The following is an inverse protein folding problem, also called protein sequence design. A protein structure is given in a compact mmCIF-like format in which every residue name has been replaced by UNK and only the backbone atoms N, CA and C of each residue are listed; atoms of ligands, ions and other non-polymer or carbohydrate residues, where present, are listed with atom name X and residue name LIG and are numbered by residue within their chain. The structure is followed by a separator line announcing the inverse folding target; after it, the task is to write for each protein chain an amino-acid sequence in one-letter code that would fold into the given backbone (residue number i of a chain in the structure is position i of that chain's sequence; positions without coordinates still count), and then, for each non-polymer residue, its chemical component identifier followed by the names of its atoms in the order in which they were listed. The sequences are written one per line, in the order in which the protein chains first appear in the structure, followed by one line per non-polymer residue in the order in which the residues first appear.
data_IF_028307617673
#
_entry.id   IF_028307617673
#
_cell.length_a   1.000
_cell.length_b   1.000
_cell.length_c   1.000
_cell.angle_alpha   90.00
_cell.angle_beta   90.00
_cell.angle_gamma   90.00
#
_symmetry.space_group_name_H-M   'P 1'
#
loop_
_entity.id
_entity.type
_entity.pdbx_description
1 polymer ?
#
# COMPACT_ATOMS: atom_id res chain seq x y z
N UNK A 1 -2.45 -12.37 7.15
CA UNK A 1 -1.24 -12.43 5.97
C UNK A 1 -0.68 -13.83 5.45
N UNK A 2 -0.39 -13.64 4.20
CA UNK A 2 -0.61 -15.48 3.82
C UNK A 2 0.63 -16.01 4.37
N UNK A 3 0.97 -17.51 4.72
CA UNK A 3 1.83 -18.27 5.75
C UNK A 3 2.87 -18.10 4.29
N UNK A 4 3.18 -18.06 3.05
CA UNK A 4 3.89 -17.81 2.28
C UNK A 4 4.85 -17.09 2.39
N UNK A 5 4.67 -15.57 2.83
CA UNK A 5 5.07 -14.20 3.01
C UNK A 5 5.46 -14.30 4.09
N UNK A 6 5.41 -14.65 5.28
CA UNK A 6 5.79 -15.20 6.29
C UNK A 6 7.04 -15.87 6.11
N UNK A 7 6.72 -17.19 5.81
CA UNK A 7 8.30 -18.33 5.72
C UNK A 7 9.17 -17.46 4.81
N UNK A 8 8.61 -16.95 3.66
CA UNK A 8 9.99 -15.59 2.71
C UNK A 8 10.30 -14.94 3.75
N UNK A 9 9.67 -13.65 4.82
CA UNK A 9 10.26 -13.13 5.31
C UNK A 9 11.08 -13.56 6.83
N UNK A 10 10.56 -14.54 7.54
CA UNK A 10 11.30 -15.50 8.18
C UNK A 10 12.82 -15.96 7.58
N UNK A 11 13.03 -16.12 6.04
CA UNK A 11 13.85 -17.23 5.30
C UNK A 11 15.00 -16.20 5.41
N UNK A 12 14.74 -14.74 5.54
CA UNK A 12 16.12 -13.64 5.50
C UNK A 12 15.85 -13.29 5.96
N UNK A 13 15.67 -13.51 7.39
CA UNK A 13 16.49 -12.68 8.71
C UNK A 13 17.51 -14.02 9.18
N UNK A 14 17.18 -15.55 8.67
CA UNK A 14 18.37 -16.13 8.58
C UNK A 14 19.21 -16.16 7.49
N UNK A 15 18.93 -15.48 6.66
CA UNK A 15 20.02 -15.75 5.02
C UNK A 15 21.22 -14.24 5.53
N UNK A 16 20.37 -13.63 5.57
CA UNK A 16 20.94 -12.06 5.97
C UNK A 16 22.33 -12.49 6.70
N UNK A 17 21.70 -12.86 7.69
CA UNK A 17 22.62 -13.34 8.76
C UNK A 17 24.07 -13.94 8.79
N UNK A 18 23.79 -14.99 7.30
CA UNK A 18 24.83 -15.79 6.45
C UNK A 18 25.55 -14.88 5.79
N UNK A 19 24.59 -14.27 4.97
CA UNK A 19 25.15 -13.79 3.58
C UNK A 19 26.22 -12.24 3.97
N UNK A 20 26.57 -12.33 5.10
CA UNK A 20 27.51 -10.51 5.50
C UNK A 20 28.70 -11.68 5.43
N UNK A 21 28.97 -13.04 6.12
CA UNK A 21 30.24 -13.97 6.41
C UNK A 21 30.73 -14.67 4.69
N UNK A 22 29.72 -14.45 3.70
CA UNK A 22 30.45 -15.49 2.96
C UNK A 22 30.66 -14.42 1.70
N UNK A 23 31.74 -13.62 2.04
CA UNK A 23 32.53 -12.80 0.96
C UNK A 23 33.81 -13.08 0.56
N UNK A 24 33.91 -14.84 0.06
CA UNK A 24 35.17 -14.93 -0.34
C UNK A 24 34.81 -15.82 -1.74
N UNK A 25 35.04 -15.32 -3.09
CA UNK A 25 35.43 -16.33 -4.05
C UNK A 25 33.98 -17.00 -4.00
N UNK A 26 33.51 -16.06 -5.51
CA UNK A 26 32.67 -16.96 -6.20
C UNK A 26 30.98 -16.20 -6.43
N UNK A 27 31.45 -14.71 -6.94
CA UNK A 27 30.02 -14.14 -7.28
C UNK A 27 28.63 -14.65 -7.51
N UNK A 28 27.88 -15.53 -7.63
CA UNK A 28 27.19 -16.66 -8.24
C UNK A 28 25.82 -16.20 -7.70
N UNK A 29 25.33 -15.02 -8.51
CA UNK A 29 24.01 -14.32 -8.83
C UNK A 29 22.77 -15.69 -8.42
N UNK A 30 22.56 -16.11 -7.21
CA UNK A 30 21.90 -16.74 -6.71
C UNK A 30 19.91 -16.39 -7.35
N UNK A 31 20.01 -16.79 -7.85
CA UNK A 31 18.01 -16.50 -8.27
C UNK A 31 17.12 -17.73 -7.32
N UNK A 32 16.52 -17.46 -6.76
CA UNK A 32 16.28 -18.11 -5.37
C UNK A 32 14.62 -18.33 -6.10
N UNK A 33 13.79 -18.99 -6.78
CA UNK A 33 12.47 -18.92 -6.31
C UNK A 33 12.01 -18.98 -5.35
N UNK A 34 11.32 -18.36 -4.56
CA UNK A 34 10.90 -18.29 -3.37
C UNK A 34 9.60 -19.28 -3.27
N UNK A 35 9.00 -18.69 -3.93
CA UNK A 35 7.37 -19.62 -4.19
C UNK A 35 5.88 -19.23 -4.89
N UNK A 36 4.83 -19.05 -4.71
CA UNK A 36 3.88 -18.61 -5.54
C UNK A 36 3.16 -17.59 -4.68
N UNK A 37 2.19 -16.47 -5.12
CA UNK A 37 1.37 -15.82 -4.10
C UNK A 37 -0.03 -15.44 -5.35
N UNK A 38 -1.51 -15.13 -4.83
CA UNK A 38 -1.88 -14.38 -5.19
C UNK A 38 -2.57 -12.80 -5.26
N UNK A 39 -1.47 -12.54 -4.55
CA UNK A 39 -2.56 -11.18 -4.03
C UNK A 39 -0.99 -10.09 -4.02
N UNK A 40 -0.85 -9.31 -4.77
CA UNK A 40 0.14 -8.55 -4.78
C UNK A 40 0.03 -6.95 -4.24
N UNK A 41 0.54 -6.34 -3.59
CA UNK A 41 0.67 -4.50 -3.08
C UNK A 41 1.35 -4.15 -4.39
N UNK A 42 1.17 -2.89 -4.29
CA UNK A 42 2.04 -1.75 -4.95
C UNK A 42 3.35 -1.16 -4.06
N UNK A 43 4.36 -1.30 -4.22
CA UNK A 43 5.34 -0.42 -3.21
C UNK A 43 6.20 0.39 -4.08
N UNK A 44 6.98 0.17 -5.47
CA UNK A 44 7.48 1.25 -6.25
C UNK A 44 7.10 0.47 -7.93
N UNK A 45 7.52 1.55 -8.61
CA UNK A 45 7.62 1.43 -9.78
C UNK A 45 7.74 -0.28 -10.32
N UNK A 46 7.33 -0.57 -11.38
CA UNK A 46 7.36 -2.08 -11.41
C UNK A 46 8.46 -2.17 -12.34
N UNK A 47 9.43 -3.17 -12.71
CA UNK A 47 10.65 -3.69 -13.78
C UNK A 47 9.76 -4.74 -14.43
N UNK A 48 10.16 -4.64 -15.73
CA UNK A 48 9.79 -5.90 -16.78
C UNK A 48 11.02 -7.28 -16.97
N UNK A 49 10.95 -7.81 -16.99
CA UNK A 49 11.69 -9.10 -17.22
C UNK A 49 11.39 -9.82 -18.30
N UNK A 50 13.11 -9.95 -19.20
CA UNK A 50 13.12 -10.65 -20.41
C UNK A 50 14.03 -11.94 -20.31
N UNK A 51 13.26 -13.17 -20.76
CA UNK A 51 14.81 -14.12 -20.85
C UNK A 51 16.34 -13.37 -21.71
N UNK A 52 16.78 -14.10 -21.50
CA UNK A 52 18.47 -13.59 -22.36
C UNK A 52 19.25 -15.04 -23.09
N UNK A 53 18.89 -15.69 -23.62
CA UNK A 53 19.75 -16.51 -23.92
C UNK A 53 20.54 -17.00 -24.90
N UNK A 54 21.29 -15.50 -24.77
CA UNK A 54 22.94 -15.18 -25.22
C UNK A 54 23.67 -15.93 -23.86
N UNK A 55 23.07 -15.70 -22.73
CA UNK A 55 23.62 -16.48 -21.42
C UNK A 55 23.26 -17.61 -20.98
N UNK A 56 22.42 -17.88 -21.27
CA UNK A 56 21.33 -19.26 -20.88
C UNK A 56 20.98 -19.95 -21.47
N UNK A 57 21.06 -20.89 -22.68
CA UNK A 57 20.57 -21.65 -23.47
C UNK A 57 19.54 -22.39 -22.88
N UNK A 58 18.08 -23.13 -23.68
CA UNK A 58 16.78 -22.58 -23.32
C UNK A 58 16.06 -21.86 -22.19
N UNK A 59 16.66 -20.37 -21.81
CA UNK A 59 16.23 -19.92 -20.71
C UNK A 59 15.01 -19.39 -21.43
N UNK A 60 14.72 -19.10 -22.53
CA UNK A 60 13.05 -18.83 -23.28
C UNK A 60 11.99 -19.71 -23.11
N UNK A 61 12.38 -21.09 -23.37
CA UNK A 61 11.52 -22.16 -23.21
C UNK A 61 11.16 -22.22 -21.54
N UNK A 62 11.86 -22.62 -20.62
CA UNK A 62 11.96 -22.24 -19.36
C UNK A 62 11.28 -21.17 -18.85
N UNK A 63 11.12 -20.10 -19.12
CA UNK A 63 10.33 -18.82 -18.92
C UNK A 63 9.10 -18.62 -19.73
N UNK A 64 8.95 -19.31 -20.74
CA UNK A 64 7.57 -19.56 -21.20
C UNK A 64 6.69 -20.67 -20.60
N UNK A 65 7.37 -21.70 -20.29
CA UNK A 65 6.68 -22.72 -19.60
C UNK A 65 5.90 -22.37 -18.12
N UNK A 66 7.21 -21.54 -17.41
CA UNK A 66 6.85 -20.61 -15.81
C UNK A 66 5.71 -19.70 -15.92
N UNK A 67 6.03 -18.72 -17.33
CA UNK A 67 4.71 -17.68 -17.31
C UNK A 67 3.62 -18.38 -17.83
N UNK A 68 3.38 -19.56 -18.42
CA UNK A 68 2.16 -19.99 -18.91
C UNK A 68 1.47 -21.08 -17.47
N UNK A 69 2.51 -21.59 -16.64
CA UNK A 69 1.42 -22.34 -15.53
C UNK A 69 1.32 -21.12 -14.59
N UNK A 70 2.38 -19.68 -13.88
CA UNK A 70 1.67 -19.02 -13.51
C UNK A 70 0.38 -18.38 -14.24
N UNK A 71 -0.26 -18.57 -15.55
CA UNK A 71 -1.21 -17.54 -15.72
C UNK A 71 -2.41 -18.78 -15.14
N UNK A 72 -2.24 -19.98 -15.98
CA UNK A 72 -2.59 -21.20 -15.39
C UNK A 72 -3.78 -21.43 -14.24
N UNK A 73 -2.90 -20.96 -13.33
CA UNK A 73 -3.33 -21.17 -11.82
C UNK A 73 -3.65 -19.87 -11.37
N UNK A 74 -3.40 -18.00 -12.18
CA UNK A 74 -3.57 -16.95 -11.23
C UNK A 74 -2.90 -16.76 -10.56
N UNK A 75 -1.43 -17.61 -10.51
CA UNK A 75 -0.52 -17.19 -9.37
C UNK A 75 0.86 -16.25 -10.01
N UNK A 76 1.46 -15.80 -8.69
CA UNK A 76 2.94 -15.23 -9.08
C UNK A 76 4.04 -15.74 -8.90
N UNK A 77 5.19 -15.84 -9.19
CA UNK A 77 6.41 -16.11 -8.84
C UNK A 77 7.14 -15.02 -7.82
N UNK A 78 7.52 -15.79 -6.90
CA UNK A 78 7.98 -14.99 -5.99
C UNK A 78 9.41 -14.75 -6.07
N UNK A 79 10.10 -14.19 -6.32
CA UNK A 79 11.89 -14.03 -6.10
C UNK A 79 12.76 -13.37 -5.30
N UNK A 80 13.89 -13.49 -4.52
CA UNK A 80 14.44 -13.17 -4.38
C UNK A 80 15.32 -12.37 -5.40
N UNK A 81 15.29 -10.98 -4.81
CA UNK A 81 16.20 -10.48 -6.07
C UNK A 81 16.86 -8.88 -4.70
N UNK A 82 18.15 -9.66 -5.16
CA UNK A 82 19.45 -8.53 -4.49
C UNK A 82 20.21 -7.84 -5.71
N UNK A 83 19.75 -6.36 -5.02
CA UNK A 83 20.52 -5.61 -6.18
C UNK A 83 21.84 -5.49 -5.97
N UNK A 84 23.12 -6.07 -6.34
CA UNK A 84 23.97 -5.89 -6.69
C UNK A 84 24.12 -4.66 -7.51
N UNK A 85 25.00 -3.60 -6.66
CA UNK A 85 25.11 -2.36 -7.88
C UNK A 85 25.82 -3.18 -9.18
N UNK A 86 25.14 -3.46 -10.73
CA UNK A 86 25.28 -3.66 -11.72
C UNK A 86 26.40 -2.78 -12.12
N UNK A 87 27.71 -3.09 -12.44
CA UNK A 87 28.45 -2.00 -12.75
C UNK A 87 27.74 -1.52 -14.17
N UNK A 88 27.87 -0.33 -14.77
CA UNK A 88 27.27 0.22 -15.81
C UNK A 88 27.66 -0.13 -17.42
N UNK A 89 28.17 -1.64 -17.63
CA UNK A 89 28.86 -2.33 -18.69
C UNK A 89 27.82 -2.64 -19.71
N UNK A 90 26.56 -2.03 -19.21
CA UNK A 90 25.28 -2.46 -20.06
C UNK A 90 25.41 -1.22 -21.28
N UNK A 91 26.22 -0.94 -21.54
CA UNK A 91 26.03 0.06 -23.03
C UNK A 91 26.61 -0.55 -24.37
N UNK A 92 26.96 -1.61 -24.57
CA UNK A 92 26.49 -2.54 -25.72
C UNK A 92 25.09 -3.10 -25.92
N UNK A 93 24.36 -2.74 -26.48
CA UNK A 93 23.21 -3.61 -26.97
C UNK A 93 22.36 -3.49 -26.47
N UNK A 94 21.54 -2.84 -26.35
CA UNK A 94 20.02 -2.13 -25.98
C UNK A 94 18.95 -3.65 -26.64
N UNK A 95 18.79 -4.39 -26.32
CA UNK A 95 18.18 -5.16 -27.23
C UNK A 95 16.08 -5.11 -26.31
N UNK A 96 15.53 -3.57 -27.30
CA UNK A 96 14.31 -3.69 -27.02
C UNK A 96 13.86 -4.68 -27.60
N UNK A 97 13.32 -5.64 -27.11
CA UNK A 97 11.96 -6.48 -27.25
C UNK A 97 11.03 -5.80 -28.08
N UNK A 98 10.68 -5.91 -29.46
CA UNK A 98 9.54 -5.13 -29.87
C UNK A 98 8.16 -5.89 -29.84
N UNK A 99 8.29 -7.10 -29.25
CA UNK A 99 6.98 -7.71 -28.24
C UNK A 99 6.40 -7.13 -27.41
N UNK A 100 5.39 -5.88 -27.07
CA UNK A 100 5.08 -5.83 -26.40
C UNK A 100 4.24 -6.93 -24.93
N UNK A 101 4.11 -7.98 -25.85
CA UNK A 101 3.57 -9.01 -24.90
C UNK A 101 4.29 -10.11 -24.23
N UNK A 102 5.68 -10.29 -24.83
CA UNK A 102 6.09 -11.29 -24.01
C UNK A 102 7.48 -11.23 -22.68
N UNK A 103 6.65 -11.57 -21.48
CA UNK A 103 7.35 -11.40 -20.50
C UNK A 103 7.17 -10.78 -19.13
N UNK A 104 7.72 -11.13 -18.05
CA UNK A 104 7.10 -11.03 -16.84
C UNK A 104 7.52 -9.39 -16.16
N UNK A 105 6.26 -8.98 -15.68
CA UNK A 105 6.18 -7.81 -14.64
C UNK A 105 6.82 -8.15 -13.35
N UNK A 106 8.09 -7.52 -13.02
CA UNK A 106 8.35 -7.34 -11.78
C UNK A 106 7.96 -6.79 -10.91
N UNK A 107 7.09 -7.09 -9.94
CA UNK A 107 6.14 -6.50 -8.88
C UNK A 107 7.08 -6.67 -7.37
N UNK A 108 7.21 -5.22 -6.66
CA UNK A 108 8.07 -5.19 -5.65
C UNK A 108 7.03 -5.53 -4.18
N UNK A 109 7.35 -6.26 -3.41
CA UNK A 109 6.74 -6.71 -2.28
C UNK A 109 7.30 -5.71 -1.40
N UNK A 110 6.87 -4.97 -0.73
CA UNK A 110 7.15 -4.00 0.45
C UNK A 110 7.67 -4.56 1.07
N UNK A 111 8.38 -4.56 2.36
CA UNK A 111 8.61 -4.96 3.93
C UNK A 111 7.89 -4.78 4.41
N UNK A 112 7.49 -5.00 6.26
CA UNK A 112 6.79 -5.26 7.20
C UNK A 112 7.38 -3.59 7.91
N UNK A 113 8.26 -3.26 7.56
CA UNK A 113 8.88 -1.79 8.02
C UNK A 113 7.93 -0.83 7.36
N UNK A 114 7.92 -0.90 5.72
CA UNK A 114 7.12 0.13 4.74
C UNK A 114 5.69 0.19 5.33
N UNK A 115 4.99 -0.40 5.98
CA UNK A 115 3.69 -1.11 6.19
C UNK A 115 3.18 0.14 7.23
N UNK A 116 2.03 1.34 6.70
CA UNK A 116 1.56 2.22 8.06
C UNK A 116 0.24 1.11 8.35
N UNK A 117 0.37 1.39 9.93
CA UNK A 117 -0.69 1.22 10.81
C UNK A 117 -1.93 1.73 10.43
N UNK A 118 -3.07 1.38 9.84
CA UNK A 118 -3.92 2.49 9.46
C UNK A 118 -4.95 1.96 10.71
N UNK A 119 -5.47 2.88 11.46
CA UNK A 119 -6.66 2.48 12.37
C UNK A 119 -8.39 2.86 12.03
N UNK A 120 -8.65 1.98 11.44
CA UNK A 120 -10.03 1.67 10.62
C UNK A 120 -11.33 1.80 11.89
N UNK A 121 -10.84 1.56 12.97
CA UNK A 121 -12.24 1.43 14.51
C UNK A 121 -13.05 2.96 13.84
N UNK A 122 -12.81 4.10 13.61
CA UNK A 122 -13.94 5.10 13.04
C UNK A 122 -14.56 5.02 11.91
N UNK A 123 -13.73 4.24 10.80
CA UNK A 123 -13.86 4.35 9.50
C UNK A 123 -15.12 2.95 9.18
N UNK A 124 -15.08 2.13 10.05
CA UNK A 124 -15.98 1.12 9.59
C UNK A 124 -16.94 0.71 11.20
N UNK A 125 -17.30 1.65 11.62
CA UNK A 125 -18.90 2.10 11.75
C UNK A 125 -19.45 2.00 10.49
N UNK A 126 -20.86 1.21 11.47
CA UNK A 126 -22.00 0.70 10.87
C UNK A 126 -22.93 2.30 10.14
N UNK A 127 -22.74 3.06 11.40
CA UNK A 127 -22.95 4.59 10.77
C UNK A 127 -22.25 5.16 9.57
N UNK A 128 -21.44 4.68 8.89
CA UNK A 128 -20.49 5.13 8.01
C UNK A 128 -20.80 4.42 6.86
N UNK A 129 -22.08 3.66 6.64
CA UNK A 129 -22.50 2.99 5.68
C UNK A 129 -23.69 3.86 4.94
N UNK A 130 -23.06 3.85 3.76
CA UNK A 130 -24.07 4.84 3.14
C UNK A 130 -25.40 3.90 2.42
N UNK A 131 -26.72 4.19 2.52
CA UNK A 131 -28.02 3.61 1.87
C UNK A 131 -27.55 3.12 0.24
N UNK A 132 -28.61 2.43 -0.43
CA UNK A 132 -28.39 2.19 -1.47
C UNK A 132 -28.81 2.80 -2.42
N UNK A 133 -29.65 4.08 -2.23
CA UNK A 133 -30.12 5.23 -3.05
C UNK A 133 -28.41 6.52 -3.01
N UNK A 134 -27.97 6.36 -2.44
CA UNK A 134 -27.03 6.97 -2.24
C UNK A 134 -26.02 6.57 -2.64
N UNK A 135 -25.69 4.83 -2.56
CA UNK A 135 -24.60 4.20 -3.79
C UNK A 135 -24.91 4.37 -5.40
N UNK A 136 -26.31 4.64 -5.43
CA UNK A 136 -26.86 4.02 -7.21
C UNK A 136 -26.90 5.75 -7.26
N UNK A 137 -27.58 6.89 -7.00
CA UNK A 137 -26.74 8.11 -7.19
C UNK A 137 -25.15 8.24 -7.71
N UNK A 138 -24.40 7.79 -6.39
CA UNK A 138 -22.59 8.12 -6.30
C UNK A 138 -22.29 6.95 -8.04
N UNK A 139 -23.12 6.09 -8.33
CA UNK A 139 -22.37 5.38 -9.56
C UNK A 139 -22.97 5.99 -10.66
N UNK A 140 -23.86 6.41 -10.76
CA UNK A 140 -25.06 7.59 -11.76
C UNK A 140 -23.95 8.82 -12.03
N UNK A 141 -23.23 9.20 -11.28
CA UNK A 141 -21.83 10.66 -11.26
C UNK A 141 -20.90 10.00 -11.63
N UNK A 142 -20.48 8.97 -10.81
CA UNK A 142 -18.94 8.00 -11.86
C UNK A 142 -19.53 7.38 -13.38
N UNK A 143 -20.60 6.65 -13.65
CA UNK A 143 -20.55 6.64 -15.11
C UNK A 143 -20.72 7.76 -15.98
N UNK A 144 -21.16 8.96 -15.64
CA UNK A 144 -21.26 10.04 -16.30
C UNK A 144 -19.99 10.94 -16.29
N UNK A 145 -19.00 11.16 -15.44
CA UNK A 145 -17.84 11.14 -15.32
C UNK A 145 -16.61 10.04 -16.18
N UNK A 146 -17.20 8.75 -16.46
CA UNK A 146 -16.11 7.89 -16.97
C UNK A 146 -15.42 8.52 -18.45
N UNK A 147 -13.97 8.53 -18.22
CA UNK A 147 -13.55 8.75 -19.02
C UNK A 147 -12.86 7.41 -19.68
N UNK A 148 -12.06 7.20 -21.01
CA UNK A 148 -11.32 6.40 -21.11
C UNK A 148 -9.72 6.51 -21.04
N UNK A 149 -9.31 6.03 -19.55
CA UNK A 149 -7.91 6.51 -19.18
C UNK A 149 -6.84 6.16 -20.30
N UNK A 150 -6.06 7.01 -20.81
CA UNK A 150 -4.92 6.71 -21.86
C UNK A 150 -3.23 7.01 -21.10
N UNK A 151 -2.60 6.59 -20.17
CA UNK A 151 -1.61 6.92 -19.67
C UNK A 151 -0.51 7.95 -20.49
N UNK A 152 -0.66 7.64 -22.10
CA UNK A 152 0.11 8.65 -22.74
C UNK A 152 -0.26 9.72 -22.99
N UNK A 153 -1.37 10.44 -22.68
CA UNK A 153 -2.19 11.22 -22.90
C UNK A 153 -2.07 12.06 -21.60
N UNK A 154 -1.07 11.70 -20.47
CA UNK A 154 -0.52 12.56 -19.15
C UNK A 154 0.81 12.72 -19.60
N UNK A 155 1.21 13.95 -20.04
CA UNK A 155 2.48 14.27 -19.96
C UNK A 155 2.87 14.86 -18.37
N UNK A 156 4.05 15.48 -18.39
CA UNK A 156 4.54 16.23 -16.73
C UNK A 156 4.09 17.23 -17.16
N UNK A 157 3.71 18.51 -16.71
CA UNK A 157 3.48 19.51 -16.86
C UNK A 157 4.67 20.28 -16.47
N UNK A 158 5.81 19.91 -15.82
CA UNK A 158 6.55 20.89 -15.76
C UNK A 158 7.95 20.36 -16.66
N UNK A 159 8.22 19.23 -17.17
CA UNK A 159 8.66 18.80 -18.28
C UNK A 159 8.48 19.04 -19.58
N UNK A 160 7.22 19.62 -19.83
CA UNK A 160 6.15 20.22 -20.87
C UNK A 160 7.05 21.35 -20.82
N UNK A 161 6.66 22.23 -19.95
CA UNK A 161 7.06 23.99 -19.63
C UNK A 161 8.69 24.10 -19.56
N UNK A 162 9.39 23.18 -19.40
CA UNK A 162 10.66 23.14 -19.28
C UNK A 162 11.08 23.39 -20.52
N UNK A 163 10.45 22.19 -21.71
CA UNK A 163 10.87 21.81 -22.50
C UNK A 163 10.33 23.21 -23.50
N UNK A 164 9.30 23.80 -23.22
CA UNK A 164 8.72 24.85 -24.34
C UNK A 164 10.01 26.19 -23.95
N UNK A 165 10.18 26.28 -22.37
CA UNK A 165 10.94 27.57 -22.21
C UNK A 165 12.53 26.82 -23.24
N UNK A 166 12.79 25.77 -23.07
CA UNK A 166 14.52 25.66 -24.04
C UNK A 166 13.94 25.67 -25.52
N UNK A 167 13.27 25.49 -25.94
CA UNK A 167 12.56 26.28 -27.44
C UNK A 167 12.50 27.49 -27.72
N UNK A 168 11.97 28.13 -26.36
CA UNK A 168 11.93 30.02 -27.05
C UNK A 168 13.72 30.47 -26.47
N UNK A 169 14.11 29.94 -25.81
CA UNK A 169 15.55 30.19 -25.45
C UNK A 169 16.10 29.71 -26.52
N UNK A 170 15.92 28.71 -27.83
CA UNK A 170 16.71 28.37 -28.67
C UNK A 170 16.39 28.81 -30.20
N UNK A 171 15.70 29.41 -30.29
CA UNK A 171 14.81 30.12 -31.60
C UNK A 171 14.31 31.45 -31.02
N UNK A 172 14.39 32.06 -30.06
CA UNK A 172 14.23 33.40 -29.73
C UNK A 172 12.84 33.67 -30.30
N UNK A 173 12.05 32.85 -30.13
CA UNK A 173 10.60 32.97 -29.76
C UNK A 173 9.74 33.38 -28.67
N UNK A 174 8.60 34.12 -28.80
CA UNK A 174 7.87 34.09 -27.74
C UNK A 174 7.46 32.86 -26.89
N UNK A 175 7.34 33.26 -25.40
CA UNK A 175 6.91 31.87 -24.49
C UNK A 175 5.70 31.65 -24.74
N UNK A 176 4.75 30.87 -24.80
CA UNK A 176 3.44 31.16 -24.55
C UNK A 176 3.46 29.52 -23.87
N UNK A 177 3.07 30.38 -22.54
CA UNK A 177 1.91 29.04 -22.26
C UNK A 177 1.07 28.46 -22.36
N UNK A 178 1.48 27.32 -23.02
CA UNK A 178 0.16 26.02 -23.83
C UNK A 178 -0.37 25.57 -22.59
N UNK A 179 -2.34 25.70 -22.55
CA UNK A 179 -3.65 25.72 -21.66
C UNK A 179 -2.91 24.41 -21.14
N UNK A 180 -3.28 24.17 -19.82
CA UNK A 180 -3.18 23.36 -18.95
C UNK A 180 -3.68 21.84 -19.20
N UNK A 181 -3.45 21.33 -20.36
CA UNK A 181 -4.08 19.87 -20.52
C UNK A 181 -4.26 18.84 -19.48
N UNK A 182 -3.51 18.68 -18.54
CA UNK A 182 -3.30 18.03 -17.15
C UNK A 182 -4.39 18.25 -16.31
N UNK A 183 -5.54 19.99 -15.93
CA UNK A 183 -6.34 20.02 -15.49
C UNK A 183 -7.74 19.26 -16.34
N UNK A 184 -8.65 18.76 -15.11
CA UNK A 184 -10.23 19.10 -15.26
C UNK A 184 -10.47 20.06 -15.65
N UNK A 185 -11.33 19.82 -16.73
CA UNK A 185 -12.04 21.17 -17.53
C UNK A 185 -13.24 21.25 -16.18
N UNK A 186 -13.38 22.29 -16.15
CA UNK A 186 -14.34 22.36 -14.39
C UNK A 186 -15.67 23.07 -15.34
N UNK A 187 -15.81 23.42 -16.04
CA UNK A 187 -17.19 23.77 -17.03
C UNK A 187 -17.74 22.70 -18.08
N UNK A 188 -17.13 21.70 -18.51
CA UNK A 188 -17.62 20.09 -18.68
C UNK A 188 -17.86 19.96 -17.44
N UNK A 189 -17.34 19.40 -16.58
CA UNK A 189 -17.75 18.79 -15.26
C UNK A 189 -19.15 19.42 -14.72
N UNK A 190 -19.11 20.34 -14.49
CA UNK A 190 -19.93 21.19 -13.64
C UNK A 190 -21.11 21.07 -14.50
N UNK A 191 -21.28 21.18 -16.09
CA UNK A 191 -22.66 20.98 -16.52
C UNK A 191 -23.06 19.39 -16.68
N UNK A 192 -22.81 18.58 -16.62
CA UNK A 192 -22.50 17.25 -15.87
C UNK A 192 -22.82 17.06 -14.88
N UNK A 193 -22.32 17.71 -13.87
CA UNK A 193 -22.59 17.59 -12.34
C UNK A 193 -24.19 18.37 -12.38
N UNK A 194 -23.72 19.78 -12.61
CA UNK A 194 -25.84 20.11 -12.68
C UNK A 194 -26.84 19.53 -12.70
N UNK A 195 -26.65 18.76 -13.71
CA UNK A 195 -27.85 17.95 -13.85
C UNK A 195 -28.17 16.80 -12.74
N UNK A 196 -27.57 16.52 -12.14
CA UNK A 196 -27.23 14.96 -10.92
C UNK A 196 -27.50 16.06 -9.42
N UNK A 197 -27.28 17.25 -9.53
CA UNK A 197 -26.88 18.31 -8.38
C UNK A 197 -28.34 18.13 -7.34
N UNK A 198 -29.47 18.03 -7.97
CA UNK A 198 -30.85 18.15 -7.52
C UNK A 198 -31.41 16.71 -6.77
N UNK A 199 -30.44 15.74 -7.28
CA UNK A 199 -31.19 14.76 -6.85
C UNK A 199 -29.75 13.76 -5.85
N UNK A 200 -28.95 14.82 -6.17
CA UNK A 200 -27.61 15.04 -4.96
C UNK A 200 -28.13 15.54 -3.83
N UNK A 201 -28.38 16.71 -4.24
CA UNK A 201 -29.22 17.33 -2.77
C UNK A 201 -29.98 16.59 -2.12
N UNK A 202 -31.00 16.07 -2.38
CA UNK A 202 -32.16 15.53 -2.13
C UNK A 202 -31.67 14.32 -1.03
N UNK A 203 -30.84 13.90 -1.64
CA UNK A 203 -30.60 12.60 -1.05
C UNK A 203 -29.45 12.84 0.11
N UNK A 204 -28.40 13.59 0.50
CA UNK A 204 -27.74 13.28 0.99
C UNK A 204 -27.27 14.96 1.98
N UNK A 205 -28.93 16.11 1.61
CA UNK A 205 -29.19 16.67 2.08
C UNK A 205 -28.35 18.15 1.72
N UNK A 206 -29.02 19.53 1.78
CA UNK A 206 -27.90 20.41 1.36
C UNK A 206 -27.40 20.40 2.86
N UNK A 207 -26.10 20.57 2.71
CA UNK A 207 -25.25 20.86 4.11
C UNK A 207 -24.74 21.92 4.16
N UNK A 208 -25.49 23.07 5.21
CA UNK A 208 -24.99 24.55 5.32
C UNK A 208 -24.32 24.17 6.18
N UNK A 209 -22.71 24.73 5.47
CA UNK A 209 -21.25 24.44 5.85
C UNK A 209 -21.45 25.06 7.16
N UNK A 210 -21.06 24.09 8.43
CA UNK A 210 -20.51 24.00 9.38
C UNK A 210 -19.17 23.52 8.53
N UNK A 211 -18.32 24.36 8.72
CA UNK A 211 -16.57 24.05 8.77
C UNK A 211 -16.43 23.16 10.18
N UNK A 212 -16.83 22.11 10.04
CA UNK A 212 -16.51 21.06 11.00
C UNK A 212 -15.38 20.78 10.87
N UNK A 213 -13.80 21.93 11.04
CA UNK A 213 -12.59 21.30 10.66
C UNK A 213 -12.07 19.62 10.80
N UNK A 214 -12.07 19.24 9.61
CA UNK A 214 -11.50 17.69 9.55
C UNK A 214 -10.13 18.46 10.30
N UNK A 215 -10.27 17.71 11.32
CA UNK A 215 -9.17 17.71 12.45
C UNK A 215 -8.09 17.08 12.05
N UNK A 216 -6.86 17.63 11.23
CA UNK A 216 -5.65 17.91 10.38
C UNK A 216 -4.97 16.52 11.12
N UNK A 217 -4.97 15.54 10.87
CA UNK A 217 -3.93 14.36 11.22
C UNK A 217 -2.61 15.06 12.04
N UNK A 218 -3.02 14.95 13.40
CA UNK A 218 -1.90 15.65 14.60
C UNK A 218 -0.32 14.44 14.01
N UNK A 219 0.48 14.82 13.63
CA UNK A 219 1.77 14.32 13.21
C UNK A 219 2.34 13.16 14.30
N UNK A 220 1.91 12.33 14.26
CA UNK A 220 2.13 11.12 14.77
C UNK A 220 3.87 11.15 15.20
N UNK A 221 4.44 12.01 16.36
CA UNK A 221 5.41 11.87 17.16
C UNK A 221 5.32 10.32 17.44
N UNK A 222 6.79 9.83 17.07
CA UNK A 222 7.18 8.26 17.68
C UNK A 222 7.39 8.59 18.90
N UNK A 223 6.42 8.32 19.92
CA UNK A 223 6.30 8.19 21.13
C UNK A 223 6.03 7.10 21.48
N UNK A 224 7.20 6.30 22.08
CA UNK A 224 7.35 5.25 22.55
C UNK A 224 5.96 5.19 23.43
N UNK A 225 4.93 4.83 23.40
CA UNK A 225 3.56 4.62 24.26
C UNK A 225 4.08 4.38 25.16
N UNK A 226 3.88 5.44 26.10
CA UNK A 226 3.93 5.73 27.57
C UNK A 226 2.54 5.03 27.90
N UNK A 227 2.72 3.98 28.64
CA UNK A 227 1.36 3.10 28.67
C UNK A 227 0.39 4.10 29.34
N UNK A 228 -0.74 3.85 28.79
CA UNK A 228 -1.83 5.17 29.36
C UNK A 228 -1.77 4.59 31.19
N UNK A 229 -1.66 5.69 31.71
CA UNK A 229 -1.95 5.47 32.75
C UNK A 229 -3.64 4.97 33.80
N UNK A 230 -3.23 3.77 34.01
CA UNK A 230 -4.57 3.27 34.13
C UNK A 230 -5.61 3.57 35.30
N UNK A 231 -6.54 4.37 35.11
CA UNK A 231 -7.14 4.89 35.77
C UNK A 231 -8.27 3.97 36.53
N UNK A 232 -8.00 3.99 37.94
CA UNK A 232 -8.60 3.17 38.96
C UNK A 232 -9.78 3.39 38.84
N UNK A 233 -10.67 4.29 38.57
CA UNK A 233 -12.32 4.02 38.19
C UNK A 233 -12.79 3.43 37.29
N UNK A 234 -11.72 2.82 36.33
CA UNK A 234 -11.98 1.79 34.82
C UNK A 234 -11.89 0.25 35.91
N UNK A 235 -11.49 0.18 36.49
CA UNK A 235 -11.22 -1.32 36.89
C UNK A 235 -12.16 -2.15 38.02
N UNK A 236 -13.17 -1.14 38.13
CA UNK A 236 -14.53 -1.39 39.12
C UNK A 236 -15.45 -1.91 38.30
N UNK A 237 -15.23 -1.15 36.73
CA UNK A 237 -16.19 -2.14 35.55
C UNK A 237 -15.97 -3.54 35.02
N UNK A 238 -17.12 -4.38 35.18
CA UNK A 238 -16.71 -5.85 34.97
C UNK A 238 -16.14 -6.28 33.66
N UNK A 239 -16.93 -5.72 32.62
CA UNK A 239 -16.70 -5.44 30.52
C UNK A 239 -15.53 -4.99 30.78
N UNK A 240 -15.20 -3.84 31.02
CA UNK A 240 -13.63 -3.71 31.29
C UNK A 240 -12.82 -4.35 31.26
N UNK A 241 -12.81 -5.11 32.46
CA UNK A 241 -11.69 -5.79 33.22
C UNK A 241 -11.08 -7.34 32.29
N UNK A 242 -12.85 -7.79 31.72
CA UNK A 242 -13.02 -9.11 30.85
C UNK A 242 -12.54 -8.64 29.46
N UNK A 243 -12.43 -7.59 28.65
CA UNK A 243 -12.22 -7.02 27.78
C UNK A 243 -10.54 -6.73 28.11
N UNK A 244 -9.65 -6.52 29.39
CA UNK A 244 -8.53 -6.78 28.94
C UNK A 244 -8.05 -7.73 29.41
N UNK A 245 -8.19 -8.99 30.16
CA UNK A 245 -8.31 -10.30 29.72
C UNK A 245 -8.17 -10.67 28.52
N UNK A 246 -9.27 -10.83 27.58
CA UNK A 246 -9.26 -10.98 26.05
C UNK A 246 -8.02 -10.66 25.57
N UNK A 247 -7.70 -8.98 25.55
CA UNK A 247 -6.48 -8.35 25.49
C UNK A 247 -5.28 -8.63 25.50
N UNK A 248 -5.26 -9.78 26.75
CA UNK A 248 -3.87 -10.03 27.25
C UNK A 248 -3.19 -8.31 28.06
N UNK A 249 -3.85 -7.10 28.61
CA UNK A 249 -3.43 -6.45 28.67
C UNK A 249 -3.11 -5.80 30.16
N UNK A 250 -3.46 -7.30 31.33
CA UNK A 250 -3.31 -7.45 32.31
C UNK A 250 -2.26 -7.29 33.18
N UNK A 251 -0.61 -7.38 32.22
CA UNK A 251 0.23 -7.10 32.85
C UNK A 251 1.19 -5.81 33.48
N UNK A 252 0.25 -4.53 33.01
CA UNK A 252 0.43 -3.10 33.83
C UNK A 252 -0.37 -3.03 35.16
N UNK A 253 -1.15 -3.93 35.46
CA UNK A 253 -1.79 -4.09 36.73
C UNK A 253 -0.67 -4.50 37.65
N UNK A 254 -0.80 -3.28 38.76
CA UNK A 254 -0.44 -4.08 39.80
C UNK A 254 -0.77 -5.15 40.88
N UNK A 255 -0.08 -5.96 41.65
CA UNK A 255 -0.35 -6.81 42.37
C UNK A 255 -1.90 -6.33 43.41
N UNK A 256 -1.82 -5.17 43.77
CA UNK A 256 -2.94 -5.14 44.70
C UNK A 256 -4.47 -4.73 43.81
N UNK A 257 -4.01 -3.80 42.72
CA UNK A 257 -5.42 -4.14 41.74
C UNK A 257 -5.83 -4.98 41.18
N UNK A 258 -5.09 -6.34 41.02
CA UNK A 258 -5.22 -7.53 40.18
C UNK A 258 -5.89 -8.64 41.75
N UNK A 259 -5.61 -8.14 42.59
CA UNK A 259 -6.32 -8.43 43.92
C UNK A 259 -7.76 -8.06 44.36
N UNK A 260 -7.74 -6.53 44.19
CA UNK A 260 -9.22 -6.02 44.04
C UNK A 260 -9.92 -6.49 43.22
N UNK A 261 -9.42 -6.33 41.99
CA UNK A 261 -10.55 -7.17 40.77
C UNK A 261 -11.06 -8.38 40.93
N UNK A 262 -9.93 -9.55 41.37
CA UNK A 262 -10.48 -10.45 41.31
C UNK A 262 -11.46 -10.79 42.88
N UNK A 263 -11.29 -9.89 44.22
CA UNK A 263 -12.18 -9.49 44.90
C UNK A 263 -13.23 -9.46 44.69
N UNK A 264 -13.80 -8.30 43.62
CA UNK A 264 -14.82 -7.22 43.64
C UNK A 264 -15.70 -8.25 42.21
N UNK A 265 -15.29 -8.42 41.02
CA UNK A 265 -15.75 -9.30 40.16
C UNK A 265 -15.81 -10.50 40.16
N UNK A 266 -15.35 -11.21 41.13
CA UNK A 266 -15.14 -12.76 40.71
C UNK A 266 -15.10 -13.75 42.38
N UNK A 267 -15.51 -12.78 43.24
CA UNK A 267 -15.44 -13.03 44.70
C UNK A 267 -14.12 -14.36 44.95
N UNK A 268 -12.86 -14.45 44.58
CA UNK A 268 -12.27 -14.73 45.18
C UNK A 268 -11.50 -13.93 46.21
N UNK A 269 -11.31 -14.03 47.07
CA UNK A 269 -10.41 -13.68 48.14
C UNK A 269 -8.98 -15.00 47.95
N UNK A 270 -7.83 -14.29 48.24
CA UNK A 270 -6.64 -14.99 47.71
C UNK A 270 -5.90 -14.96 49.15
N UNK A 271 -5.59 -16.28 49.95
CA UNK A 271 -5.18 -16.11 51.48
C UNK A 271 -4.12 -15.31 51.67
N UNK A 272 -3.90 -14.04 52.56
CA UNK A 272 -2.83 -13.80 52.77
C UNK A 272 -1.60 -14.96 53.62
N UNK A 273 -0.80 -14.91 52.34
CA UNK A 273 0.72 -15.78 52.92
C UNK A 273 1.32 -14.71 54.04
N UNK A 274 1.13 -14.63 55.76
CA UNK A 274 1.63 -14.87 56.86
C UNK A 274 3.21 -14.85 56.17
#
# INVERSE_FOLDING_TARGET
MNKALHKALDLKDKEVNRSDNANVKGKRLCKQLLGFQSKIFYCKPCNFMYSDERYILESKSFFRTLWERCRARDEVAIRYVNNRNVTNDAMKGSYYSLLPKDGVKVVYLFYTSYARHVDFKKWNSLENRASNEEVAICEKLVRKLRLKYNPSLLSDPEMDHLQSKLLTLAFDQKFEILGSQHFPDPQSQDTVIARLLSEFEETFGYRTGSEESCHLYSPLASTKSKAAKLVVENLNKKDYVIQMMNNRALDPCTNQQLMQTLDEHFNKSVPKNS
#
